data_IF_160590760818
#
_entry.id   IF_160590760818
#
_cell.length_a   1.000
_cell.length_b   1.000
_cell.length_c   1.000
_cell.angle_alpha   90.00
_cell.angle_beta   90.00
_cell.angle_gamma   90.00
#
_symmetry.space_group_name_H-M   'P 1'
#
loop_
_entity.id
_entity.type
_entity.pdbx_description
1 polymer ?
#
# COMPACT_ATOMS: atom_id res chain seq x y z
N UNK A 1 1.87 -4.48 -15.45
CA UNK A 1 0.44 -4.41 -14.85
C UNK A 1 0.66 -3.29 -13.42
N UNK A 2 -0.24 -2.94 -13.31
CA UNK A 2 -0.11 -1.83 -12.17
C UNK A 2 -1.08 -2.42 -11.14
N UNK A 3 -0.28 -2.53 -9.86
CA UNK A 3 -0.39 -3.22 -8.23
C UNK A 3 -0.58 -2.39 -7.30
N UNK A 4 -1.47 -2.87 -6.60
CA UNK A 4 -1.41 -1.51 -5.29
C UNK A 4 -1.15 -2.74 -3.75
N UNK A 5 -0.46 -2.50 -3.40
CA UNK A 5 0.40 -3.15 -2.57
C UNK A 5 1.26 -2.38 -0.89
N UNK A 6 1.61 -3.28 0.04
CA UNK A 6 2.19 -2.89 0.89
C UNK A 6 3.47 -2.91 1.07
N UNK A 7 4.32 -2.16 1.20
CA UNK A 7 5.96 -2.00 1.43
C UNK A 7 6.15 -1.77 2.87
N UNK A 8 7.18 -2.93 3.11
CA UNK A 8 7.80 -2.42 4.47
C UNK A 8 8.76 -1.65 4.69
N UNK A 9 8.33 -0.57 5.31
CA UNK A 9 9.38 0.44 5.66
C UNK A 9 9.78 0.56 7.21
N UNK A 10 10.32 1.09 7.76
CA UNK A 10 10.99 1.24 8.92
C UNK A 10 12.32 0.35 9.56
N UNK A 11 11.88 0.47 11.04
CA UNK A 11 13.50 -0.47 11.31
C UNK A 11 13.05 -1.68 12.10
N UNK A 12 14.15 -3.04 11.97
CA UNK A 12 13.99 -3.71 12.32
C UNK A 12 12.74 -3.98 13.77
N UNK A 13 12.52 -3.23 14.45
CA UNK A 13 11.69 -3.06 15.83
C UNK A 13 10.62 -2.61 15.87
N UNK A 14 10.43 -1.63 14.53
CA UNK A 14 9.50 -0.50 14.77
C UNK A 14 8.95 -0.84 13.33
N UNK A 15 8.72 -2.05 12.76
CA UNK A 15 7.72 -2.26 11.00
C UNK A 15 6.77 -1.24 10.98
N UNK A 16 6.82 -0.24 9.56
CA UNK A 16 5.43 -0.28 9.35
C UNK A 16 5.73 -0.01 7.55
N UNK A 17 4.29 -0.06 6.97
CA UNK A 17 4.19 -0.29 5.83
C UNK A 17 3.37 0.65 5.36
N UNK A 18 3.68 1.03 3.80
CA UNK A 18 3.58 1.99 3.00
C UNK A 18 2.23 1.60 2.23
N UNK A 19 0.94 1.84 1.71
CA UNK A 19 0.34 1.44 0.61
C UNK A 19 0.73 2.22 -0.54
N UNK A 20 1.49 1.36 -1.57
CA UNK A 20 2.09 2.31 -3.16
C UNK A 20 1.45 1.39 -3.89
N UNK A 21 1.29 2.09 -5.05
CA UNK A 21 0.91 1.63 -6.57
C UNK A 21 2.03 1.60 -7.17
N UNK A 22 2.48 0.63 -8.00
CA UNK A 22 3.72 0.25 -8.22
C UNK A 22 3.50 -0.78 -9.51
N UNK A 23 4.06 -0.36 -11.08
CA UNK A 23 4.34 -1.70 -11.79
C UNK A 23 4.83 -3.22 -11.76
N UNK A 24 4.33 -4.08 -11.27
CA UNK A 24 4.96 -5.29 -11.38
C UNK A 24 5.95 -5.99 -12.08
N UNK A 25 6.04 -4.92 -13.40
CA UNK A 25 6.94 -5.57 -14.20
C UNK A 25 8.54 -4.37 -14.04
N UNK A 26 8.21 -3.70 -12.74
CA UNK A 26 10.00 -3.10 -12.43
C UNK A 26 9.83 -3.64 -11.26
N UNK A 27 11.79 -3.66 -11.39
CA UNK A 27 12.40 -4.14 -10.12
C UNK A 27 11.76 -3.60 -8.74
N UNK A 28 12.19 -4.36 -7.69
CA UNK A 28 11.77 -3.74 -6.41
C UNK A 28 12.58 -2.35 -6.23
N UNK A 29 14.08 -2.51 -6.34
CA UNK A 29 14.22 -1.04 -6.20
C UNK A 29 14.14 0.36 -6.56
N UNK A 30 13.31 -0.41 -8.31
CA UNK A 30 12.72 1.09 -8.95
C UNK A 30 11.90 1.92 -8.12
N UNK A 31 11.37 1.57 -7.21
CA UNK A 31 10.38 2.16 -6.55
C UNK A 31 8.94 2.13 -7.31
N UNK A 32 8.06 3.53 -6.77
CA UNK A 32 6.59 2.91 -6.87
C UNK A 32 6.02 3.86 -7.38
N UNK A 33 5.21 4.55 -8.36
CA UNK A 33 4.34 5.41 -9.19
C UNK A 33 4.55 6.44 -7.97
N UNK A 34 3.50 6.19 -6.73
CA UNK A 34 2.59 6.65 -6.25
C UNK A 34 2.75 5.65 -4.57
N UNK A 35 2.32 6.61 -3.49
CA UNK A 35 1.96 6.31 -2.64
C UNK A 35 0.63 6.90 -1.78
N UNK A 36 -0.24 6.05 -1.29
CA UNK A 36 -1.67 6.10 -1.15
C UNK A 36 -1.93 6.51 0.50
N UNK A 37 -1.07 5.98 1.06
CA UNK A 37 -1.16 5.45 2.20
C UNK A 37 -0.75 4.57 3.10
N UNK A 38 -0.57 4.73 4.61
CA UNK A 38 0.15 3.69 5.34
C UNK A 38 -0.33 2.85 6.25
N UNK A 39 -0.06 1.96 7.13
CA UNK A 39 -0.69 1.15 7.94
C UNK A 39 0.98 0.53 8.90
N UNK A 40 0.42 1.21 10.30
CA UNK A 40 1.17 0.81 11.41
C UNK A 40 0.82 -0.41 12.19
N UNK A 41 1.26 -1.81 12.41
CA UNK A 41 0.46 -2.42 13.31
C UNK A 41 1.25 -2.42 14.70
N UNK A 42 2.12 -1.60 14.92
CA UNK A 42 3.04 -2.02 15.91
C UNK A 42 2.19 -1.02 16.94
N UNK A 43 1.67 0.32 16.81
CA UNK A 43 1.23 1.15 17.69
C UNK A 43 -0.22 0.24 18.03
N UNK A 44 -0.49 0.95 19.15
CA UNK A 44 -2.28 0.43 19.51
C UNK A 44 -3.09 2.09 19.94
N UNK A 45 -3.78 2.24 19.17
CA UNK A 45 -4.51 1.29 18.56
C UNK A 45 -3.74 1.17 16.87
N UNK A 46 -3.96 0.05 16.21
CA UNK A 46 -3.39 0.39 15.20
C UNK A 46 -3.48 1.29 13.89
N UNK A 47 -3.03 1.93 12.91
CA UNK A 47 -3.11 3.28 12.34
C UNK A 47 -2.72 2.80 10.94
N UNK A 48 -4.22 3.16 9.92
CA UNK A 48 -4.07 2.58 8.64
C UNK A 48 -5.08 3.94 8.23
N UNK A 49 -4.55 4.06 7.37
CA UNK A 49 -5.21 5.92 6.34
C UNK A 49 -4.63 5.59 5.48
N UNK A 50 -5.75 5.55 4.48
CA UNK A 50 -5.41 5.81 2.84
C UNK A 50 -6.11 6.38 2.49
N UNK A 51 -5.43 7.00 0.71
CA UNK A 51 -6.26 8.50 0.55
C UNK A 51 -7.21 7.54 -0.77
N UNK A 52 -8.31 7.43 0.05
CA UNK A 52 -10.04 7.12 -0.74
C UNK A 52 -10.15 7.46 -2.12
N UNK A 53 -9.71 8.36 -2.40
CA UNK A 53 -9.21 9.25 -3.98
C UNK A 53 -8.70 8.56 -4.84
N UNK A 54 -7.85 8.64 -4.29
CA UNK A 54 -6.61 7.87 -5.11
C UNK A 54 -6.68 6.09 -5.42
N UNK A 55 -6.92 5.43 -4.09
CA UNK A 55 -7.10 4.51 -4.56
C UNK A 55 -8.30 4.32 -5.16
N UNK A 56 -9.35 4.51 -5.00
CA UNK A 56 -10.58 4.65 -6.28
C UNK A 56 -10.27 4.92 -7.74
N UNK A 57 -9.28 6.22 -7.99
CA UNK A 57 -8.99 5.99 -9.16
C UNK A 57 -8.05 5.15 -9.63
N UNK A 58 -6.98 4.59 -8.87
CA UNK A 58 -6.30 3.58 -9.24
C UNK A 58 -6.89 2.20 -9.52
N UNK A 59 -7.89 2.32 -8.76
CA UNK A 59 -8.72 0.68 -8.97
C UNK A 59 -9.45 1.23 -10.30
N UNK A 60 -10.02 2.53 -10.73
CA UNK A 60 -10.58 2.55 -11.92
C UNK A 60 -10.27 2.41 -13.33
N UNK A 61 -8.78 2.46 -13.11
CA UNK A 61 -7.57 2.17 -14.05
C UNK A 61 -7.04 0.83 -14.44
N UNK A 62 -7.19 -0.21 -13.59
CA UNK A 62 -7.56 -1.04 -13.60
C UNK A 62 -5.94 -1.76 -12.55
N UNK A 63 -5.79 -1.37 -11.69
CA UNK A 63 -4.68 -1.43 -10.67
C UNK A 63 -5.40 -2.59 -9.89
N UNK A 64 -4.43 -3.03 -9.68
CA UNK A 64 -5.13 -4.79 -8.56
C UNK A 64 -4.91 -4.75 -6.95
N UNK A 65 -5.39 -4.59 -6.04
CA UNK A 65 -4.73 -4.73 -4.81
C UNK A 65 -4.23 -6.10 -4.43
N UNK A 66 -3.53 -6.05 -3.80
CA UNK A 66 -2.87 -7.27 -3.07
C UNK A 66 -4.23 -8.02 -1.80
N UNK A 67 -3.86 -9.03 -1.51
CA UNK A 67 -4.90 -9.61 -0.88
C UNK A 67 -4.77 -9.03 0.68
N UNK A 68 -3.37 -8.41 0.90
CA UNK A 68 -3.63 -8.05 2.32
C UNK A 68 -4.42 -6.43 2.05
N UNK A 69 -3.76 -5.65 0.95
CA UNK A 69 -4.41 -4.36 1.19
C UNK A 69 -5.96 -4.64 0.76
N UNK A 70 -6.20 -5.41 0.54
CA UNK A 70 -7.77 -5.72 0.18
C UNK A 70 -8.41 -5.96 1.55
N UNK A 71 -7.54 -6.67 2.11
CA UNK A 71 -8.48 -7.04 3.92
C UNK A 71 -8.44 -5.98 4.58
N UNK A 72 -6.82 -4.85 4.28
CA UNK A 72 -6.83 -3.74 5.23
C UNK A 72 -8.12 -2.56 4.92
N UNK A 73 -8.52 -2.24 3.36
CA UNK A 73 -9.35 -1.64 2.91
C UNK A 73 -11.04 -2.73 3.10
N UNK A 74 -11.21 -4.02 3.60
CA UNK A 74 -12.36 -4.24 3.10
C UNK A 74 -12.97 -3.97 4.95
N UNK A 75 -14.09 -3.49 5.36
CA UNK A 75 -14.81 -3.33 6.42
C UNK A 75 -15.59 -4.60 6.54
#
# INVERSE_FOLDING_TARGET
MTVIRLTRMGRNKKPFYRIVVTDSRKRRDSGWIESIGYYNPVVEPQVFKIDEERYNYWLSVGAKPSEKVKKLTSK
#
